data_IF_625806329764
#
_entry.id   IF_625806329764
#
_cell.length_a   1.000
_cell.length_b   1.000
_cell.length_c   1.000
_cell.angle_alpha   90.00
_cell.angle_beta   90.00
_cell.angle_gamma   90.00
#
_symmetry.space_group_name_H-M   'P 1'
#
loop_
_entity.id
_entity.type
_entity.pdbx_description
1 polymer ?
#
# COMPACT_ATOMS: atom_id res chain seq x y z
N UNK A 1 -82.53 -59.41 -41.28
CA UNK A 1 -81.17 -58.78 -41.29
C UNK A 1 -80.57 -58.50 -42.16
N UNK A 2 -81.14 -56.46 -42.13
CA UNK A 2 -79.79 -55.46 -42.50
C UNK A 2 -79.05 -55.01 -41.81
N UNK A 3 -78.03 -55.19 -42.60
CA UNK A 3 -76.37 -54.91 -42.79
C UNK A 3 -76.05 -53.27 -42.17
N UNK A 4 -75.79 -53.63 -40.83
CA UNK A 4 -74.87 -52.37 -40.02
C UNK A 4 -74.18 -52.03 -40.62
N UNK A 5 -73.36 -52.02 -41.92
CA UNK A 5 -72.21 -51.48 -42.43
C UNK A 5 -71.48 -49.78 -42.65
N UNK A 6 -72.50 -49.15 -42.01
CA UNK A 6 -72.32 -47.73 -41.75
C UNK A 6 -71.76 -47.34 -40.91
N UNK A 7 -71.50 -48.16 -39.49
CA UNK A 7 -71.41 -47.74 -38.39
C UNK A 7 -70.01 -48.31 -37.98
N UNK A 8 -68.92 -48.61 -38.26
CA UNK A 8 -67.83 -49.79 -38.65
C UNK A 8 -66.67 -49.05 -38.71
N UNK A 9 -67.29 -48.05 -40.40
CA UNK A 9 -66.25 -47.02 -41.30
C UNK A 9 -66.37 -45.98 -40.52
N UNK A 10 -67.09 -45.45 -40.45
CA UNK A 10 -67.40 -43.91 -39.50
C UNK A 10 -66.77 -43.73 -38.28
N UNK A 11 -66.62 -44.86 -37.18
CA UNK A 11 -65.33 -45.32 -36.10
C UNK A 11 -63.83 -45.34 -36.38
N UNK A 12 -64.31 -46.25 -37.51
CA UNK A 12 -62.37 -46.57 -38.14
C UNK A 12 -61.92 -45.02 -38.58
N UNK A 13 -62.44 -43.82 -39.47
CA UNK A 13 -62.25 -42.45 -39.72
C UNK A 13 -62.26 -41.57 -38.51
N UNK A 14 -62.50 -41.73 -37.33
CA UNK A 14 -62.73 -40.90 -36.50
C UNK A 14 -61.61 -41.34 -35.28
N UNK A 15 -61.25 -42.51 -35.05
CA UNK A 15 -60.51 -43.30 -34.84
C UNK A 15 -58.66 -42.76 -35.60
N UNK A 16 -58.75 -42.94 -36.76
CA UNK A 16 -57.71 -42.46 -37.41
C UNK A 16 -57.33 -40.78 -37.60
N UNK A 17 -58.41 -40.48 -37.36
CA UNK A 17 -58.44 -38.52 -37.33
C UNK A 17 -57.94 -38.44 -36.09
N UNK A 18 -58.14 -38.98 -34.31
CA UNK A 18 -58.20 -39.07 -33.05
C UNK A 18 -56.27 -39.24 -32.96
N UNK A 19 -55.98 -40.59 -33.66
CA UNK A 19 -54.69 -41.21 -34.01
C UNK A 19 -54.08 -39.77 -34.76
N UNK A 20 -54.36 -39.13 -35.84
CA UNK A 20 -53.69 -38.35 -36.17
C UNK A 20 -53.11 -37.01 -35.51
N UNK A 21 -54.28 -36.84 -34.88
CA UNK A 21 -54.34 -35.35 -34.14
C UNK A 21 -53.90 -35.53 -32.74
N UNK A 22 -53.22 -36.80 -32.51
CA UNK A 22 -52.32 -37.12 -31.60
C UNK A 22 -51.45 -37.55 -31.82
N UNK A 23 -50.57 -37.93 -32.94
CA UNK A 23 -49.44 -38.05 -33.33
C UNK A 23 -48.77 -36.43 -34.10
N UNK A 24 -49.66 -35.60 -34.27
CA UNK A 24 -49.01 -34.25 -34.34
C UNK A 24 -49.15 -33.46 -33.35
N UNK A 25 -50.04 -33.66 -32.04
CA UNK A 25 -49.47 -32.82 -30.90
C UNK A 25 -48.28 -33.81 -30.75
N UNK A 26 -47.91 -35.03 -30.79
CA UNK A 26 -46.83 -35.23 -29.89
C UNK A 26 -45.33 -35.36 -30.55
N UNK A 27 -45.68 -35.00 -32.36
CA UNK A 27 -45.05 -33.74 -33.03
C UNK A 27 -44.41 -33.03 -32.58
N UNK A 28 -45.14 -32.14 -32.15
CA UNK A 28 -45.40 -30.69 -31.66
C UNK A 28 -44.71 -30.35 -30.72
N UNK A 29 -45.23 -31.16 -29.57
CA UNK A 29 -44.44 -31.28 -28.39
C UNK A 29 -42.61 -31.72 -28.44
N UNK A 30 -42.54 -32.72 -28.89
CA UNK A 30 -41.02 -33.03 -29.74
C UNK A 30 -40.37 -31.88 -29.87
N UNK A 31 -40.82 -31.37 -31.03
CA UNK A 31 -40.30 -29.76 -31.63
C UNK A 31 -40.33 -29.02 -30.90
N UNK A 32 -40.98 -28.86 -30.08
CA UNK A 32 -41.27 -27.77 -28.78
C UNK A 32 -40.05 -28.28 -27.62
N UNK A 33 -40.01 -29.57 -27.58
CA UNK A 33 -38.78 -29.93 -26.61
C UNK A 33 -37.94 -29.75 -26.91
N UNK A 34 -37.52 -30.07 -28.60
CA UNK A 34 -36.09 -30.27 -29.00
C UNK A 34 -35.42 -28.39 -29.27
N UNK A 35 -36.53 -27.90 -29.70
CA UNK A 35 -36.10 -26.41 -29.89
C UNK A 35 -35.81 -25.27 -28.18
N UNK A 36 -36.46 -25.82 -27.01
CA UNK A 36 -36.41 -25.62 -25.99
C UNK A 36 -34.74 -26.08 -25.29
N UNK A 37 -34.89 -26.82 -25.78
CA UNK A 37 -33.02 -28.20 -25.34
C UNK A 37 -32.18 -27.30 -25.77
N UNK A 38 -32.45 -26.96 -26.81
CA UNK A 38 -30.93 -26.28 -27.64
C UNK A 38 -31.01 -24.95 -27.31
N UNK A 39 -32.12 -24.12 -26.82
CA UNK A 39 -31.92 -22.82 -26.40
C UNK A 39 -31.28 -22.84 -25.14
N UNK A 40 -31.57 -24.19 -23.83
CA UNK A 40 -30.72 -23.94 -23.00
C UNK A 40 -29.78 -24.57 -23.02
N UNK A 41 -29.36 -25.48 -24.00
CA UNK A 41 -28.21 -25.63 -24.02
C UNK A 41 -27.01 -24.36 -24.67
N UNK A 42 -27.72 -23.63 -25.69
CA UNK A 42 -27.16 -22.48 -25.90
C UNK A 42 -26.96 -21.69 -24.75
N UNK A 43 -27.53 -21.01 -23.82
CA UNK A 43 -27.81 -20.28 -22.95
C UNK A 43 -26.52 -20.89 -21.79
N UNK A 44 -26.85 -22.40 -21.42
CA UNK A 44 -25.81 -22.61 -20.54
C UNK A 44 -24.15 -22.70 -21.41
N UNK A 45 -23.90 -22.52 -22.30
CA UNK A 45 -22.75 -22.60 -22.97
C UNK A 45 -22.19 -21.28 -23.02
N UNK A 46 -23.05 -20.39 -23.00
CA UNK A 46 -22.96 -18.51 -23.15
C UNK A 46 -22.49 -18.20 -21.83
N UNK A 47 -23.09 -18.85 -20.54
CA UNK A 47 -23.09 -18.48 -18.61
C UNK A 47 -21.75 -19.08 -18.41
N UNK A 48 -21.19 -20.67 -19.54
CA UNK A 48 -20.12 -21.18 -19.01
C UNK A 48 -19.14 -20.32 -19.29
N UNK A 49 -18.80 -19.58 -20.81
CA UNK A 49 -17.89 -18.84 -21.30
C UNK A 49 -17.78 -17.42 -21.05
N UNK A 50 -19.11 -16.93 -20.33
CA UNK A 50 -18.84 -15.87 -19.51
C UNK A 50 -17.92 -16.09 -18.32
N UNK A 51 -18.93 -16.88 -17.70
CA UNK A 51 -17.76 -17.20 -16.26
C UNK A 51 -16.50 -17.49 -16.29
N UNK A 52 -15.87 -18.36 -17.50
CA UNK A 52 -14.34 -18.67 -18.00
C UNK A 52 -13.38 -17.30 -18.25
N UNK A 53 -14.34 -16.56 -18.86
CA UNK A 53 -13.56 -14.91 -19.10
C UNK A 53 -13.91 -14.18 -18.00
N UNK A 54 -14.80 -14.10 -16.94
CA UNK A 54 -14.42 -13.76 -15.94
C UNK A 54 -13.50 -14.28 -15.12
N UNK A 55 -13.52 -15.47 -14.70
CA UNK A 55 -12.17 -15.88 -14.15
C UNK A 55 -11.06 -15.34 -14.95
N UNK A 56 -10.24 -15.28 -15.75
CA UNK A 56 -8.93 -14.94 -16.44
C UNK A 56 -9.17 -13.57 -16.27
N UNK A 57 -10.09 -12.64 -16.55
CA UNK A 57 -10.34 -11.57 -15.78
C UNK A 57 -9.37 -11.14 -14.34
N UNK A 58 -10.38 -11.47 -13.47
CA UNK A 58 -10.08 -11.72 -12.45
C UNK A 58 -8.57 -12.54 -11.96
N UNK A 59 -8.77 -13.46 -12.71
CA UNK A 59 -6.40 -13.60 -12.47
C UNK A 59 -5.77 -12.60 -12.50
N UNK A 60 -5.93 -12.47 -13.86
CA UNK A 60 -5.02 -11.05 -14.61
C UNK A 60 -5.11 -9.63 -13.72
N UNK A 61 -6.60 -9.27 -12.92
CA UNK A 61 -6.58 -8.40 -12.02
C UNK A 61 -6.14 -8.68 -11.05
N UNK A 62 -5.58 -10.26 -10.15
CA UNK A 62 -5.31 -10.20 -9.05
C UNK A 62 -3.94 -10.47 -9.53
N UNK A 63 -3.20 -10.48 -10.00
CA UNK A 63 -1.67 -10.69 -10.93
C UNK A 63 -1.10 -9.00 -10.73
N UNK A 64 -2.30 -8.49 -11.33
CA UNK A 64 -1.73 -6.85 -11.26
C UNK A 64 -1.66 -5.94 -10.19
N UNK A 65 -2.89 -6.41 -9.04
CA UNK A 65 -2.80 -5.53 -8.22
C UNK A 65 -1.76 -6.93 -6.77
N UNK A 66 -0.99 -8.17 -6.95
CA UNK A 66 0.17 -8.43 -6.15
C UNK A 66 1.11 -7.93 -6.62
N UNK A 67 1.71 -7.34 -7.63
CA UNK A 67 3.06 -6.70 -8.22
C UNK A 67 2.42 -5.28 -7.83
N UNK A 68 1.10 -4.64 -8.27
CA UNK A 68 0.68 -3.40 -7.78
C UNK A 68 1.45 -2.99 -6.29
N UNK A 69 0.78 -3.99 -5.35
CA UNK A 69 1.08 -4.10 -4.08
C UNK A 69 2.80 -4.35 -3.78
N UNK A 70 3.59 -5.16 -4.50
CA UNK A 70 4.91 -5.09 -4.39
C UNK A 70 5.41 -4.15 -4.56
N UNK A 71 5.12 -3.02 -5.68
CA UNK A 71 5.89 -2.23 -6.38
C UNK A 71 5.52 -0.65 -4.89
N UNK A 72 4.66 -0.56 -4.24
CA UNK A 72 4.05 0.34 -3.75
C UNK A 72 5.49 0.23 -2.29
N UNK A 73 5.36 -1.57 -2.01
CA UNK A 73 6.14 -1.27 -0.80
C UNK A 73 7.40 -1.61 -0.84
N UNK A 74 8.35 -1.97 -2.48
CA UNK A 74 9.30 -1.38 -2.48
C UNK A 74 9.75 -0.30 -2.57
N UNK A 75 9.17 0.93 -3.31
CA UNK A 75 9.21 1.85 -3.35
C UNK A 75 9.24 2.66 -2.02
N UNK A 76 8.31 2.30 -0.99
CA UNK A 76 8.47 3.03 0.13
C UNK A 76 9.56 2.51 1.18
N UNK A 77 9.84 1.52 0.88
CA UNK A 77 11.04 0.68 1.38
C UNK A 77 12.50 1.58 1.11
N UNK A 78 12.49 1.49 -0.88
CA UNK A 78 13.35 1.94 -1.25
C UNK A 78 13.71 3.65 -0.92
N UNK A 79 12.71 4.41 -0.72
CA UNK A 79 12.57 5.52 -0.06
C UNK A 79 13.34 5.94 1.22
N UNK A 80 12.77 4.93 1.84
CA UNK A 80 13.22 4.97 3.82
C UNK A 80 14.96 4.65 3.77
N UNK A 81 15.74 3.55 2.52
CA UNK A 81 16.76 2.93 3.12
C UNK A 81 17.84 3.38 2.26
N UNK A 82 17.38 3.83 0.98
CA UNK A 82 18.38 4.64 -0.06
C UNK A 82 19.27 5.07 0.55
N UNK A 83 20.67 4.36 0.27
CA UNK A 83 21.74 5.32 0.07
C UNK A 83 22.20 5.28 -1.34
N UNK A 84 22.44 7.01 -1.48
CA UNK A 84 23.04 6.92 -2.84
C UNK A 84 24.42 7.34 -2.76
N UNK A 85 25.42 7.52 -1.62
CA UNK A 85 26.58 7.71 -1.43
C UNK A 85 27.57 6.16 -0.89
N UNK A 86 28.12 5.98 -1.48
CA UNK A 86 28.28 4.07 -1.61
C UNK A 86 29.37 4.53 -0.42
N UNK A 87 28.66 3.94 0.64
CA UNK A 87 29.83 3.19 1.94
C UNK A 87 29.54 3.97 2.97
N UNK A 88 28.65 5.54 3.08
CA UNK A 88 28.60 5.84 4.55
C UNK A 88 27.42 4.87 5.62
N UNK A 89 26.45 4.33 4.53
CA UNK A 89 26.03 3.30 5.64
C UNK A 89 24.64 4.58 6.26
N UNK A 90 24.18 5.09 6.00
CA UNK A 90 23.52 6.26 5.99
C UNK A 90 21.91 6.74 4.99
N UNK A 91 21.13 6.31 5.07
CA UNK A 91 20.04 6.52 4.06
C UNK A 91 19.95 7.67 3.87
N UNK A 92 19.79 8.37 2.75
CA UNK A 92 19.94 10.08 2.23
C UNK A 92 18.56 10.32 2.60
N UNK A 93 17.35 10.03 2.72
CA UNK A 93 15.81 10.12 3.47
C UNK A 93 15.85 10.19 5.10
N UNK A 94 16.90 10.76 5.31
CA UNK A 94 16.96 10.70 7.03
C UNK A 94 15.13 11.54 7.33
N UNK A 95 14.33 11.01 7.94
CA UNK A 95 13.35 11.47 9.24
C UNK A 95 13.89 12.24 10.27
N UNK A 96 13.52 13.82 9.67
CA UNK A 96 13.53 14.27 10.80
C UNK A 96 12.72 14.58 11.61
N UNK A 97 12.83 14.61 13.19
CA UNK A 97 11.77 14.78 14.49
C UNK A 97 12.54 16.06 15.13
N UNK A 98 11.52 16.96 15.61
CA UNK A 98 10.90 17.97 16.45
C UNK A 98 10.79 18.16 17.56
N UNK A 99 10.56 18.62 18.71
CA UNK A 99 10.51 18.58 19.58
C UNK A 99 8.66 18.86 19.84
N UNK A 100 8.35 19.67 18.86
CA UNK A 100 6.66 19.47 18.81
C UNK A 100 6.16 18.58 18.82
N UNK A 101 7.25 17.29 17.70
CA UNK A 101 6.35 15.87 17.32
C UNK A 101 6.34 14.90 18.31
N UNK A 102 5.31 15.34 19.56
CA UNK A 102 5.46 14.45 20.90
C UNK A 102 4.51 13.45 20.38
N UNK A 103 3.51 13.60 19.78
CA UNK A 103 2.31 12.78 19.56
C UNK A 103 2.40 11.72 18.14
N UNK A 104 2.02 10.59 18.20
CA UNK A 104 2.36 9.51 17.11
C UNK A 104 1.23 10.33 15.87
N UNK A 105 0.21 10.67 15.88
CA UNK A 105 -0.90 10.99 15.30
C UNK A 105 -0.79 12.14 14.78
N UNK A 106 0.35 13.11 15.11
CA UNK A 106 1.32 14.20 14.11
C UNK A 106 2.56 13.89 13.09
N UNK A 107 2.78 12.95 13.67
CA UNK A 107 4.16 11.92 12.51
C UNK A 107 3.54 11.09 11.79
N UNK A 108 1.99 10.28 11.98
CA UNK A 108 1.72 9.94 10.70
C UNK A 108 0.96 10.95 9.47
N UNK A 109 -0.06 11.93 10.49
CA UNK A 109 -0.04 12.96 9.19
C UNK A 109 0.83 13.58 8.47
N UNK A 110 2.21 14.27 9.32
CA UNK A 110 3.08 14.36 8.69
C UNK A 110 3.93 13.86 7.08
N UNK A 111 3.95 12.61 7.86
CA UNK A 111 4.59 11.20 6.64
C UNK A 111 3.27 10.67 6.10
N UNK A 112 1.93 10.68 6.26
CA UNK A 112 1.52 11.28 4.84
C UNK A 112 0.99 12.31 4.10
N UNK A 113 1.37 13.45 4.64
CA UNK A 113 1.24 14.33 4.05
C UNK A 113 2.48 14.73 3.01
N UNK A 114 3.64 14.47 3.27
CA UNK A 114 5.07 14.48 2.82
C UNK A 114 5.30 13.15 1.77
N UNK A 115 4.48 12.40 1.56
CA UNK A 115 4.23 11.12 0.51
C UNK A 115 3.42 10.91 -0.13
N UNK A 116 2.25 11.09 0.50
CA UNK A 116 0.61 10.58 -0.32
C UNK A 116 0.73 11.91 -0.82
N UNK A 117 0.52 12.84 -0.25
CA UNK A 117 0.57 14.15 -0.69
C UNK A 117 -0.38 14.76 0.01
N UNK A 118 -0.38 16.08 0.55
CA UNK A 118 -1.59 16.86 0.99
C UNK A 118 -0.68 18.52 1.05
N UNK A 119 -0.45 18.78 -0.28
CA UNK A 119 0.40 20.14 -0.51
C UNK A 119 1.16 20.42 -1.74
N UNK A 120 1.41 21.38 -1.91
CA UNK A 120 2.60 22.01 -2.97
C UNK A 120 4.07 21.68 -2.11
N UNK A 121 4.48 20.74 -2.58
CA UNK A 121 5.79 20.05 -2.64
C UNK A 121 5.97 18.99 -3.25
N UNK A 122 7.08 19.01 -3.90
CA UNK A 122 7.87 18.49 -5.06
C UNK A 122 8.09 16.92 -4.90
N UNK A 123 8.10 16.25 -3.37
CA UNK A 123 7.61 15.12 -2.97
C UNK A 123 5.84 14.72 -3.21
N UNK A 124 4.87 15.29 -2.88
CA UNK A 124 3.58 14.90 -2.99
C UNK A 124 3.00 14.10 -4.21
N UNK A 125 2.54 12.88 -3.87
CA UNK A 125 2.28 12.40 -4.54
C UNK A 125 3.23 11.40 -5.45
N UNK A 126 4.17 11.16 -5.31
CA UNK A 126 5.39 10.16 -5.63
C UNK A 126 4.75 8.63 -5.75
N UNK A 127 3.65 8.70 -4.46
CA UNK A 127 3.00 7.09 -4.76
C UNK A 127 1.85 7.16 -5.55
N UNK A 128 1.09 8.28 -5.91
CA UNK A 128 0.29 8.64 -7.05
C UNK A 128 0.69 7.72 -7.96
N UNK A 129 2.18 8.59 -8.32
CA UNK A 129 2.64 8.72 -10.12
C UNK A 129 3.31 7.00 -10.22
N UNK A 130 3.67 6.32 -9.13
CA UNK A 130 4.49 5.19 -9.28
C UNK A 130 3.28 3.91 -9.07
N UNK A 131 1.99 3.99 -8.19
CA UNK A 131 1.10 3.36 -8.64
C UNK A 131 0.41 3.13 -9.42
N UNK A 132 -0.09 4.12 -10.67
CA UNK A 132 0.09 4.03 -11.99
C UNK A 132 0.46 3.27 -12.83
N UNK A 133 2.13 3.87 -13.05
CA UNK A 133 3.16 3.60 -13.50
C UNK A 133 2.83 1.69 -13.22
N UNK A 134 3.28 1.35 -12.33
CA UNK A 134 3.10 -0.31 -12.30
C UNK A 134 1.92 -1.00 -13.06
N UNK A 135 0.92 -0.27 -12.21
CA UNK A 135 -0.61 -1.25 -12.81
C UNK A 135 -0.56 -1.03 -13.86
N UNK A 136 -0.17 0.05 -15.22
CA UNK A 136 -0.01 -0.10 -16.67
C UNK A 136 1.01 -0.79 -16.94
N UNK A 137 2.35 -0.78 -16.78
CA UNK A 137 3.45 -1.51 -17.25
C UNK A 137 3.15 -3.09 -17.05
N UNK A 138 2.21 -3.60 -15.95
CA UNK A 138 2.27 -4.90 -16.10
C UNK A 138 1.22 -5.98 -16.64
N UNK A 139 0.04 -5.13 -17.00
CA UNK A 139 -0.77 -5.79 -17.70
C UNK A 139 -0.95 -5.54 -19.16
N UNK A 140 0.25 -4.53 -19.67
CA UNK A 140 0.89 -4.56 -21.38
C UNK A 140 1.88 -5.70 -21.46
N UNK A 141 2.15 -6.29 -20.72
CA UNK A 141 3.12 -7.60 -20.33
C UNK A 141 2.32 -8.91 -19.94
N UNK A 142 0.91 -9.05 -19.72
CA UNK A 142 0.14 -10.29 -19.50
C UNK A 142 0.04 -11.25 -20.92
N UNK A 143 0.61 -12.12 -20.06
CA UNK A 143 0.75 -13.24 -21.84
C UNK A 143 -0.64 -13.87 -21.37
N UNK A 144 -1.55 -14.25 -22.91
CA UNK A 144 -2.61 -14.85 -23.35
C UNK A 144 -2.68 -15.84 -22.29
N UNK A 145 -3.75 -16.35 -21.88
CA UNK A 145 -4.39 -17.20 -21.67
C UNK A 145 -4.74 -18.02 -22.76
N UNK A 146 -4.57 -19.62 -22.52
CA UNK A 146 -4.74 -20.41 -23.79
C UNK A 146 -6.24 -20.46 -24.17
N UNK A 147 -6.08 -19.95 -25.23
CA UNK A 147 -7.75 -20.00 -26.48
C UNK A 147 -8.42 -18.49 -25.80
N UNK A 148 -7.70 -17.01 -24.98
CA UNK A 148 -8.24 -15.96 -25.19
C UNK A 148 -7.00 -14.96 -25.35
N UNK A 149 -7.26 -13.88 -25.53
CA UNK A 149 -5.97 -12.48 -25.58
C UNK A 149 -6.75 -11.78 -24.74
N UNK A 150 -5.84 -11.18 -23.97
CA UNK A 150 -5.27 -10.58 -22.49
C UNK A 150 -5.16 -9.04 -23.34
N UNK A 151 -5.67 -7.68 -23.69
CA UNK A 151 -5.15 -6.48 -23.66
C UNK A 151 -5.80 -5.54 -22.74
N UNK A 152 -4.62 -4.68 -22.43
CA UNK A 152 -5.42 -3.10 -21.60
C UNK A 152 -5.54 -2.40 -22.77
N UNK A 153 -6.67 -1.83 -22.51
CA UNK A 153 -7.57 -0.83 -22.95
C UNK A 153 -7.34 0.62 -22.36
N UNK A 154 -6.99 1.65 -23.25
CA UNK A 154 -7.08 3.03 -22.48
C UNK A 154 -6.02 2.63 -21.50
N UNK A 155 -4.33 2.34 -21.90
CA UNK A 155 -3.23 2.96 -20.59
C UNK A 155 -3.21 4.14 -21.03
N UNK A 156 -3.76 5.17 -20.27
CA UNK A 156 -3.37 6.48 -19.94
C UNK A 156 -2.88 6.29 -18.49
N UNK A 157 -1.68 7.00 -18.41
CA UNK A 157 -0.71 6.99 -16.92
C UNK A 157 -1.00 8.00 -16.37
N UNK A 158 -1.42 9.43 -17.26
CA UNK A 158 -1.37 10.93 -16.71
C UNK A 158 -3.07 11.03 -16.13
N UNK A 159 -4.05 10.17 -16.92
CA UNK A 159 -5.58 10.52 -16.39
C UNK A 159 -5.46 9.74 -14.97
N UNK A 160 -4.69 8.18 -15.22
CA UNK A 160 -4.67 7.30 -13.71
C UNK A 160 -4.21 7.90 -12.60
N UNK A 161 -2.77 8.45 -12.81
CA UNK A 161 -1.83 9.43 -11.43
C UNK A 161 -3.07 10.27 -11.49
N UNK A 162 -3.60 11.44 -12.24
CA UNK A 162 -4.56 12.31 -12.24
C UNK A 162 -5.74 12.14 -10.75
N UNK A 163 -6.44 10.74 -10.89
CA UNK A 163 -7.88 10.39 -10.76
C UNK A 163 -7.48 9.75 -9.07
N UNK A 164 -5.92 8.92 -9.28
CA UNK A 164 -5.19 8.40 -7.82
C UNK A 164 -4.88 9.17 -6.87
N UNK A 165 -4.11 10.97 -7.48
CA UNK A 165 -4.10 11.76 -6.44
C UNK A 165 -4.91 12.22 -6.07
N UNK A 166 -6.32 12.40 -7.07
CA UNK A 166 -7.27 12.81 -6.57
C UNK A 166 -8.27 12.30 -5.06
N UNK A 167 -8.11 10.99 -5.41
CA UNK A 167 -8.56 10.02 -4.62
C UNK A 167 -7.98 10.01 -3.35
N UNK A 168 -6.12 9.60 -3.42
CA UNK A 168 -5.36 10.34 -2.02
C UNK A 168 -5.76 11.23 -1.48
N UNK A 169 -5.36 12.48 -2.05
CA UNK A 169 -5.79 13.78 -1.46
C UNK A 169 -7.25 13.90 -0.60
N UNK A 170 -8.25 13.22 -1.20
CA UNK A 170 -9.51 12.96 -0.59
C UNK A 170 -9.34 11.87 0.43
N UNK A 171 -8.84 11.12 0.66
CA UNK A 171 -8.65 10.36 1.98
C UNK A 171 -7.76 10.49 2.64
N UNK A 172 -6.95 11.02 2.78
CA UNK A 172 -5.36 11.31 3.54
C UNK A 172 -5.78 11.94 4.92
N UNK A 173 -6.95 12.53 5.38
CA UNK A 173 -7.43 12.90 6.36
C UNK A 173 -8.51 12.26 7.00
N UNK A 174 -8.76 10.89 6.88
CA UNK A 174 -9.18 9.78 6.94
C UNK A 174 -8.14 9.26 7.96
N UNK A 175 -8.75 8.51 9.20
CA UNK A 175 -8.21 7.46 10.02
C UNK A 175 -8.24 6.50 9.30
N UNK A 176 -8.86 5.71 8.25
CA UNK A 176 -9.08 4.65 8.06
C UNK A 176 -7.49 4.94 6.81
N UNK A 177 -7.10 5.79 6.25
CA UNK A 177 -6.07 5.94 5.14
C UNK A 177 -5.34 5.37 5.33
N UNK A 178 -4.33 5.62 6.62
CA UNK A 178 -2.99 5.32 7.02
C UNK A 178 -3.00 4.78 8.57
N UNK A 179 -2.71 3.72 8.61
CA UNK A 179 -2.62 3.35 10.05
C UNK A 179 -1.53 2.30 10.75
N UNK A 180 -0.46 2.76 11.71
CA UNK A 180 0.64 1.82 11.98
C UNK A 180 0.18 1.15 13.03
N UNK A 181 0.89 -0.09 12.75
CA UNK A 181 0.59 -1.19 13.73
C UNK A 181 1.19 -1.74 15.20
N UNK A 182 0.36 -1.32 16.12
CA UNK A 182 1.10 -1.95 17.03
C UNK A 182 1.99 -0.53 17.95
N UNK A 183 1.89 0.32 17.15
CA UNK A 183 2.57 1.32 17.97
C UNK A 183 1.73 3.03 18.29
N UNK A 184 0.46 2.82 17.98
CA UNK A 184 -0.05 4.06 18.27
C UNK A 184 -0.77 4.29 19.59
N UNK A 185 -0.53 3.37 20.45
CA UNK A 185 -0.94 3.59 22.11
C UNK A 185 -0.02 4.80 22.65
N UNK A 186 -0.75 5.64 23.63
CA UNK A 186 -0.23 6.92 24.24
C UNK A 186 1.25 6.30 24.50
N UNK A 187 2.05 6.63 24.23
CA UNK A 187 3.19 6.18 25.06
C UNK A 187 4.81 6.31 24.96
N UNK A 188 6.20 6.80 25.35
CA UNK A 188 7.23 6.89 25.30
C UNK A 188 8.01 6.08 26.44
N UNK A 189 9.23 5.86 25.44
CA UNK A 189 10.33 4.87 26.24
C UNK A 189 10.60 3.40 25.75
N UNK A 190 11.65 3.32 26.14
CA UNK A 190 11.82 1.28 25.46
C UNK A 190 10.69 0.41 25.79
N UNK A 191 9.80 -0.06 26.68
CA UNK A 191 8.80 -0.45 26.33
C UNK A 191 7.73 -0.49 25.36
N UNK A 192 7.75 0.82 24.85
CA UNK A 192 6.79 1.13 23.96
C UNK A 192 7.53 1.12 22.58
N UNK A 193 8.85 0.69 22.11
CA UNK A 193 9.75 0.29 21.37
C UNK A 193 9.83 -0.89 21.05
N UNK A 194 9.76 -1.90 21.99
CA UNK A 194 9.69 -2.98 22.08
C UNK A 194 8.63 -3.92 21.45
N UNK A 195 7.44 -3.55 22.49
CA UNK A 195 5.99 -3.47 21.64
C UNK A 195 5.73 -2.51 20.09
N UNK A 196 6.56 -1.60 19.61
CA UNK A 196 6.69 -1.41 18.43
C UNK A 196 6.71 -2.23 17.18
N UNK A 197 5.69 -3.01 16.14
CA UNK A 197 6.02 -3.56 15.25
C UNK A 197 6.59 -2.57 14.10
N UNK A 198 6.37 -1.63 14.02
CA UNK A 198 6.52 -0.45 13.36
C UNK A 198 5.98 -0.27 11.18
N UNK A 199 5.38 -1.65 10.99
CA UNK A 199 4.84 -1.74 10.12
C UNK A 199 3.36 -0.91 9.99
N UNK A 200 2.77 -0.74 9.09
CA UNK A 200 1.36 0.25 8.68
C UNK A 200 0.86 -0.19 7.57
N UNK A 201 -0.28 -0.26 7.75
CA UNK A 201 -1.32 -0.39 6.51
C UNK A 201 -1.74 0.90 5.60
N UNK A 202 -2.07 1.25 4.32
CA UNK A 202 -2.36 1.74 3.44
C UNK A 202 -3.94 1.63 3.23
N UNK A 203 -5.00 2.14 3.20
CA UNK A 203 -6.03 1.80 2.49
C UNK A 203 -6.20 2.46 1.49
N UNK A 204 -6.99 2.22 0.34
CA UNK A 204 -7.37 2.46 -1.01
C UNK A 204 -8.88 2.30 -1.27
N UNK A 205 -9.53 3.79 -1.02
CA UNK A 205 -11.60 3.06 -1.09
C UNK A 205 -11.72 3.65 -2.70
N UNK A 206 -11.62 2.88 -3.28
CA UNK A 206 -12.42 3.19 -4.51
C UNK A 206 -14.11 2.74 -4.54
N UNK A 207 -14.51 3.33 -3.89
CA UNK A 207 -16.20 3.31 -3.47
C UNK A 207 -16.44 4.33 -4.24
N UNK A 208 -18.01 4.21 -4.69
CA UNK A 208 -18.90 4.94 -5.55
C UNK A 208 -18.43 6.76 -4.80
N UNK A 209 -18.81 6.12 -2.86
CA UNK A 209 -18.92 7.61 -2.33
C UNK A 209 -17.07 8.41 -2.29
N UNK A 210 -16.29 8.05 -3.09
CA UNK A 210 -14.93 8.46 -2.93
C UNK A 210 -14.55 8.50 -4.42
N UNK A 211 -14.79 7.73 -5.44
CA UNK A 211 -14.71 7.74 -6.72
C UNK A 211 -16.19 7.80 -7.56
N UNK A 212 -16.14 9.02 -8.15
CA UNK A 212 -17.68 8.99 -9.33
C UNK A 212 -17.30 8.13 -10.05
N UNK A 213 -18.17 7.92 -10.83
CA UNK A 213 -18.35 7.19 -11.75
C UNK A 213 -17.69 7.61 -13.25
N UNK A 214 -17.95 8.62 -13.35
CA UNK A 214 -17.35 9.03 -14.38
C UNK A 214 -15.53 9.23 -14.49
N UNK A 215 -14.90 8.98 -12.89
CA UNK A 215 -13.74 9.06 -13.03
C UNK A 215 -13.11 7.62 -13.20
N UNK A 216 -14.15 6.81 -12.31
CA UNK A 216 -13.71 5.51 -12.44
C UNK A 216 -13.57 4.75 -13.75
N UNK A 217 -14.71 5.08 -14.50
CA UNK A 217 -14.73 4.96 -16.21
C UNK A 217 -13.63 5.26 -16.83
N UNK A 218 -12.73 5.56 -16.33
CA UNK A 218 -11.27 6.26 -17.00
C UNK A 218 -10.26 5.80 -16.45
N UNK A 219 -10.58 4.52 -15.82
CA UNK A 219 -9.64 3.73 -15.35
C UNK A 219 -8.88 2.54 -16.69
N UNK A 220 -8.09 2.07 -16.85
CA UNK A 220 -8.08 1.04 -17.39
C UNK A 220 -8.43 -0.38 -17.42
N UNK A 221 -9.00 -0.60 -18.90
CA UNK A 221 -9.52 -2.09 -18.58
C UNK A 221 -9.30 -3.07 -19.19
N UNK A 222 -9.19 -4.28 -18.30
CA UNK A 222 -8.66 -5.24 -19.31
C UNK A 222 -9.57 -6.10 -20.23
N UNK A 223 -9.49 -6.22 -21.39
CA UNK A 223 -10.00 -6.82 -22.12
C UNK A 223 -9.30 -7.99 -22.48
N UNK A 224 -10.84 -8.97 -22.10
CA UNK A 224 -10.70 -10.52 -22.44
C UNK A 224 -11.21 -10.64 -23.69
N UNK A 225 -10.53 -11.19 -24.65
CA UNK A 225 -11.18 -12.36 -25.95
C UNK A 225 -11.24 -13.30 -26.10
N UNK A 226 -12.41 -14.18 -25.75
CA UNK A 226 -12.02 -15.50 -26.30
C UNK A 226 -12.02 -16.17 -27.48
N UNK A 227 -11.14 -16.26 -28.30
CA UNK A 227 -10.72 -16.44 -29.51
C UNK A 227 -11.36 -17.50 -30.56
N UNK A 228 -12.13 -18.45 -29.68
CA UNK A 228 -13.45 -19.30 -30.03
C UNK A 228 -14.31 -18.36 -30.65
N UNK A 229 -15.21 -17.90 -29.79
CA UNK A 229 -16.51 -17.08 -29.76
C UNK A 229 -16.52 -15.81 -30.26
N UNK A 230 -15.26 -14.99 -30.48
CA UNK A 230 -14.99 -13.93 -30.37
C UNK A 230 -15.56 -12.27 -29.62
N UNK A 231 -16.51 -13.42 -28.19
CA UNK A 231 -17.14 -12.73 -27.20
C UNK A 231 -15.58 -11.43 -26.56
N UNK A 232 -16.21 -10.38 -26.11
CA UNK A 232 -15.35 -9.39 -25.24
C UNK A 232 -16.07 -9.36 -24.19
N UNK A 233 -14.92 -9.35 -22.54
CA UNK A 233 -15.25 -9.22 -21.70
C UNK A 233 -14.69 -7.42 -21.53
N UNK A 234 -15.15 -6.68 -20.58
CA UNK A 234 -14.10 -5.25 -20.27
C UNK A 234 -14.56 -5.80 -18.50
N UNK A 235 -13.65 -5.15 -17.79
CA UNK A 235 -13.29 -5.93 -16.54
C UNK A 235 -11.81 -4.29 -16.01
N UNK A 236 -12.70 -3.50 -15.11
CA UNK A 236 -11.53 -2.13 -14.86
C UNK A 236 -10.71 -3.09 -13.58
N UNK A 237 -9.45 -2.36 -13.96
CA UNK A 237 -8.24 -2.64 -13.24
C UNK A 237 -8.87 -2.69 -11.74
N UNK A 238 -8.97 -1.84 -11.27
CA UNK A 238 -8.72 -2.05 -9.85
C UNK A 238 -10.78 -2.47 -9.45
N UNK A 239 -10.31 -2.80 -8.26
CA UNK A 239 -11.96 -2.97 -7.82
C UNK A 239 -12.53 -1.81 -7.36
N UNK A 240 -14.05 -2.22 -7.40
CA UNK A 240 -14.70 -0.70 -6.40
C UNK A 240 -15.02 -1.31 -5.18
N UNK A 241 -14.29 -0.90 -4.26
CA UNK A 241 -14.08 -0.84 -3.43
C UNK A 241 -13.17 -0.74 -2.13
N UNK A 242 -12.80 -1.43 -0.50
CA UNK A 242 -11.69 -0.43 -0.12
C UNK A 242 -11.27 -1.82 0.08
N UNK A 243 -9.35 -1.52 -0.33
CA UNK A 243 -8.61 -2.46 -0.17
C UNK A 243 -7.19 -1.84 0.42
N UNK A 244 -6.88 -3.05 1.21
CA UNK A 244 -6.05 -2.53 2.39
C UNK A 244 -4.51 -3.09 2.02
N UNK A 245 -3.67 -2.48 2.04
CA UNK A 245 -2.12 -2.62 1.22
C UNK A 245 -1.55 -2.76 3.09
N UNK A 246 -0.83 -4.10 3.15
CA UNK A 246 0.42 -4.33 4.35
C UNK A 246 1.29 -3.66 3.81
N UNK A 247 2.33 -3.06 4.58
CA UNK A 247 3.52 -2.58 4.14
C UNK A 247 4.41 -2.65 5.46
N UNK A 248 5.11 -3.90 5.40
CA UNK A 248 5.72 -4.58 6.37
C UNK A 248 7.34 -3.54 6.51
N UNK A 249 7.65 -2.38 5.94
CA UNK A 249 8.82 -1.49 6.15
C UNK A 249 8.55 -0.86 8.01
N UNK A 250 9.67 -0.82 8.49
CA UNK A 250 9.48 -0.92 9.93
C UNK A 250 10.23 0.47 9.83
N UNK A 251 9.97 1.72 9.45
CA UNK A 251 10.48 2.90 9.43
C UNK A 251 9.74 3.43 10.77
N UNK A 252 8.37 3.41 11.15
CA UNK A 252 7.49 3.67 12.42
C UNK A 252 8.04 2.84 13.77
N UNK A 253 8.88 1.83 13.67
CA UNK A 253 9.51 1.38 14.40
C UNK A 253 11.09 1.85 14.84
N UNK A 254 11.55 2.85 13.79
CA UNK A 254 13.06 3.63 13.76
C UNK A 254 12.49 5.12 14.39
N UNK A 255 10.85 5.36 14.37
CA UNK A 255 10.54 6.31 15.08
C UNK A 255 10.31 6.42 16.41
N UNK A 256 9.92 4.53 16.81
CA UNK A 256 9.57 4.76 18.33
C UNK A 256 10.64 4.31 18.96
N UNK A 257 11.79 4.25 18.58
CA UNK A 257 13.48 3.80 19.10
C UNK A 257 13.67 5.43 18.92
N UNK A 258 13.74 5.98 18.39
CA UNK A 258 13.96 7.81 18.12
C UNK A 258 13.24 8.37 19.78
N UNK A 259 12.12 8.30 19.50
CA UNK A 259 11.15 8.87 20.74
C UNK A 259 11.37 8.20 22.14
N UNK A 260 12.56 7.47 22.04
CA UNK A 260 12.69 6.34 23.51
C UNK A 260 13.77 7.34 23.82
N UNK A 261 14.23 8.09 23.06
CA UNK A 261 15.77 8.88 23.11
C UNK A 261 15.10 9.83 23.15
N UNK A 262 14.41 10.57 22.69
CA UNK A 262 14.02 11.84 22.68
C UNK A 262 13.04 12.37 23.96
N UNK A 263 12.32 11.53 23.78
CA UNK A 263 10.99 11.34 25.01
C UNK A 263 11.04 10.98 26.28
N UNK A 264 12.05 10.45 27.14
CA UNK A 264 12.77 9.48 27.87
C UNK A 264 12.01 9.54 29.54
N UNK A 265 10.98 10.53 29.38
CA UNK A 265 10.30 10.56 30.53
C UNK A 265 11.04 11.72 31.56
N UNK A 266 11.87 12.54 31.32
CA UNK A 266 12.19 13.88 31.57
C UNK A 266 13.90 13.62 31.47
N UNK A 267 14.37 12.29 30.94
CA UNK A 267 15.99 12.48 31.08
C UNK A 267 16.26 12.31 28.95
N UNK A 268 15.13 12.03 28.65
CA UNK A 268 15.54 12.78 27.31
C UNK A 268 15.63 13.92 26.64
N UNK A 269 16.40 13.45 25.56
CA UNK A 269 17.18 14.88 24.54
C UNK A 269 16.02 16.30 24.93
N UNK A 270 14.97 16.00 24.62
CA UNK A 270 14.34 17.02 24.39
C UNK A 270 13.51 17.54 26.29
N UNK A 271 13.64 16.49 26.60
CA UNK A 271 12.56 16.47 28.11
C UNK A 271 13.80 17.03 28.97
N UNK A 272 14.57 16.80 29.18
CA UNK A 272 15.89 17.05 30.23
C UNK A 272 16.21 18.65 30.29
N UNK A 273 15.89 19.58 30.55
CA UNK A 273 16.11 20.91 30.88
C UNK A 273 17.53 21.02 31.83
N UNK A 274 18.04 20.10 32.45
CA UNK A 274 19.43 20.46 33.23
C UNK A 274 20.15 19.83 32.32
N UNK A 275 20.49 18.84 31.20
CA UNK A 275 21.16 19.25 30.61
C UNK A 275 21.33 19.91 29.46
N UNK A 276 20.53 20.27 29.00
CA UNK A 276 20.93 21.35 27.81
C UNK A 276 21.09 22.69 28.36
N UNK A 277 20.84 23.01 29.95
CA UNK A 277 21.30 24.36 30.67
C UNK A 277 22.92 23.73 31.09
N UNK A 278 23.03 23.26 31.56
CA UNK A 278 24.88 22.48 31.28
C UNK A 278 25.59 22.21 30.45
N UNK A 279 25.07 22.36 29.47
CA UNK A 279 26.01 22.10 27.84
C UNK A 279 26.36 23.23 27.11
N UNK A 280 25.45 24.23 27.13
CA UNK A 280 25.13 25.91 27.21
C UNK A 280 26.90 26.15 27.77
N UNK A 281 27.41 26.19 28.76
CA UNK A 281 28.22 26.53 29.56
C UNK A 281 29.16 26.17 29.22
N UNK A 282 29.50 24.80 28.64
CA UNK A 282 31.10 23.93 28.22
C UNK A 282 31.61 24.03 27.01
N UNK A 283 32.84 24.28 26.94
CA UNK A 283 33.79 23.79 25.87
C UNK A 283 33.15 23.00 25.14
N UNK A 284 33.16 22.84 23.52
CA UNK A 284 33.01 22.00 22.65
C UNK A 284 33.27 20.85 22.84
N UNK A 285 34.22 20.41 23.45
CA UNK A 285 34.68 18.95 23.59
C UNK A 285 34.33 18.39 24.59
N UNK A 286 34.19 19.16 25.82
CA UNK A 286 33.27 18.79 27.22
C UNK A 286 32.14 18.73 26.85
N UNK A 287 30.87 19.71 26.11
CA UNK A 287 29.91 19.27 25.63
C UNK A 287 29.98 18.04 24.69
N UNK A 288 30.63 17.87 23.71
CA UNK A 288 30.52 16.56 22.99
C UNK A 288 30.48 15.22 23.57
N UNK A 289 31.13 15.02 24.68
CA UNK A 289 31.96 14.14 25.37
C UNK A 289 30.77 13.82 26.17
N UNK A 290 29.60 14.83 27.32
CA UNK A 290 28.38 14.93 27.77
C UNK A 290 27.50 14.52 26.70
N UNK A 291 27.53 14.51 25.54
CA UNK A 291 26.26 14.29 24.68
C UNK A 291 26.54 12.95 24.68
N UNK A 292 27.85 12.40 24.49
CA UNK A 292 28.08 10.73 23.69
C UNK A 292 27.71 9.84 24.95
N UNK A 293 28.16 10.49 26.46
CA UNK A 293 28.16 9.72 27.63
C UNK A 293 26.58 9.51 27.43
N UNK A 294 25.85 10.79 27.37
CA UNK A 294 24.40 10.73 27.78
C UNK A 294 23.85 9.58 26.60
N UNK A 295 23.92 9.95 25.57
CA UNK A 295 23.19 9.10 24.34
C UNK A 295 23.33 7.39 24.75
N UNK A 296 25.02 7.11 25.18
CA UNK A 296 24.91 5.44 25.32
C UNK A 296 24.11 5.10 25.98
N UNK A 297 23.95 6.39 27.28
CA UNK A 297 23.21 5.42 28.18
C UNK A 297 21.49 5.63 27.78
N UNK A 298 20.98 6.64 27.02
CA UNK A 298 19.73 6.55 26.46
C UNK A 298 19.57 5.20 25.24
N UNK A 299 20.91 5.22 24.74
CA UNK A 299 20.64 3.93 23.76
C UNK A 299 20.65 2.46 23.57
N UNK A 300 21.67 2.33 24.66
CA UNK A 300 22.06 0.94 25.39
C UNK A 300 21.12 0.32 24.80
N UNK A 301 20.02 0.36 25.22
CA UNK A 301 18.86 -0.81 25.45
C UNK A 301 18.45 -1.35 24.01
N UNK A 302 18.56 0.09 23.12
CA UNK A 302 17.86 0.27 21.71
C UNK A 302 19.17 -0.86 20.37
N UNK A 303 20.26 -0.99 21.54
CA UNK A 303 20.93 -2.31 20.32
C UNK A 303 20.57 -3.54 21.05
N UNK A 304 19.76 -3.89 21.86
CA UNK A 304 19.93 -4.98 22.03
C UNK A 304 18.44 -5.56 21.87
N UNK A 305 17.81 -6.33 20.64
CA UNK A 305 16.35 -6.13 20.54
C UNK A 305 16.61 -7.76 19.09
N UNK A 306 15.62 -8.63 20.55
CA UNK A 306 15.39 -10.54 20.03
C UNK A 306 14.93 -10.35 18.69
N UNK A 307 14.26 -9.48 17.81
CA UNK A 307 13.41 -9.42 16.82
C UNK A 307 13.76 -8.92 15.71
N UNK A 308 14.99 -8.55 15.72
CA UNK A 308 16.59 -8.27 14.37
C UNK A 308 16.85 -6.64 14.14
N UNK A 309 15.99 -6.08 14.81
CA UNK A 309 16.05 -4.86 14.41
C UNK A 309 16.51 -3.79 15.51
N UNK A 310 17.99 -3.61 15.34
CA UNK A 310 18.18 -2.68 16.09
C UNK A 310 19.15 -1.31 15.95
N UNK A 311 18.98 -0.60 16.98
CA UNK A 311 20.60 0.77 16.87
C UNK A 311 21.52 0.35 16.50
N UNK A 312 22.09 0.90 15.24
CA UNK A 312 23.53 0.05 14.98
C UNK A 312 24.83 1.62 15.39
N UNK A 313 24.86 2.37 15.19
CA UNK A 313 25.00 3.52 15.62
C UNK A 313 24.45 5.02 15.85
N UNK A 314 25.21 5.86 16.69
CA UNK A 314 24.37 7.31 16.48
C UNK A 314 25.78 8.21 15.83
N UNK A 315 25.02 9.45 15.54
CA UNK A 315 26.66 10.61 14.97
C UNK A 315 25.58 11.60 15.81
N UNK A 316 26.64 12.33 16.72
CA UNK A 316 26.39 14.00 17.07
C UNK A 316 26.60 15.08 15.96
N UNK A 317 25.66 15.72 15.37
CA UNK A 317 26.50 17.01 14.58
C UNK A 317 26.36 18.28 15.80
N UNK A 318 27.12 19.10 15.88
CA UNK A 318 27.03 20.41 16.74
C UNK A 318 26.99 21.25 15.70
N UNK A 319 26.46 22.56 15.78
CA UNK A 319 26.65 23.76 15.12
C UNK A 319 27.23 24.84 16.21
N UNK A 320 28.41 25.14 16.21
CA UNK A 320 29.51 26.06 17.25
C UNK A 320 29.16 27.59 16.77
N UNK A 321 28.78 27.97 18.22
CA UNK A 321 29.65 29.36 17.67
C UNK A 321 30.89 29.57 18.17
N UNK A 322 31.49 30.15 16.99
CA UNK A 322 33.25 30.75 17.17
C UNK A 322 33.18 31.93 17.67
N UNK A 323 33.18 31.97 19.42
CA UNK A 323 33.78 33.18 20.44
C UNK A 323 34.70 33.96 19.64
N UNK A 324 34.95 34.59 20.29
CA UNK A 324 36.75 35.54 19.79
C UNK A 324 37.81 34.88 19.89
N UNK A 325 38.68 34.86 19.10
CA UNK A 325 39.65 34.60 18.85
C UNK A 325 41.01 35.01 20.42
N UNK A 326 41.23 34.25 21.02
CA UNK A 326 42.51 34.09 22.74
C UNK A 326 41.18 34.89 23.26
N UNK A 327 39.77 34.88 23.13
CA UNK A 327 39.33 35.50 24.43
C UNK A 327 38.80 34.88 24.96
N UNK A 328 39.35 34.22 26.72
CA UNK A 328 38.95 33.37 27.51
C UNK A 328 37.58 33.45 28.17
N UNK A 329 37.10 34.73 28.11
CA UNK A 329 35.46 35.49 28.18
C UNK A 329 34.57 34.51 27.04
N UNK A 330 34.89 34.84 25.85
CA UNK A 330 34.04 34.57 24.90
C UNK A 330 34.50 33.06 23.69
N UNK A 331 34.44 31.91 24.69
CA UNK A 331 35.03 30.23 24.11
C UNK A 331 34.07 30.07 23.33
N UNK A 332 34.66 29.12 22.13
CA UNK A 332 33.65 28.24 21.41
C UNK A 332 32.65 27.07 22.30
N UNK A 333 31.31 27.52 21.38
CA UNK A 333 29.91 26.84 22.48
C UNK A 333 29.47 26.13 21.62
N UNK A 334 28.81 25.30 22.02
CA UNK A 334 27.62 24.66 21.01
C UNK A 334 26.22 25.30 20.83
N UNK A 335 25.77 25.75 20.40
CA UNK A 335 24.49 26.43 20.28
C UNK A 335 23.34 25.38 19.58
N UNK A 336 23.25 24.60 18.75
CA UNK A 336 22.60 23.20 18.54
C UNK A 336 23.38 22.59 18.38
N UNK A 337 22.43 21.17 18.00
CA UNK A 337 23.26 19.97 17.77
C UNK A 337 21.98 18.76 17.02
N UNK A 338 22.09 18.17 16.31
CA UNK A 338 21.64 17.25 15.94
C UNK A 338 21.81 15.68 16.38
N UNK A 339 21.24 15.37 16.95
CA UNK A 339 21.45 13.66 16.91
C UNK A 339 20.88 12.65 16.04
N UNK A 340 21.51 12.00 14.50
CA UNK A 340 21.32 11.14 14.11
C UNK A 340 21.38 9.58 14.34
N UNK A 341 20.28 9.23 14.72
CA UNK A 341 20.11 7.27 15.18
C UNK A 341 19.96 6.82 13.95
N UNK A 342 20.54 5.81 13.44
CA UNK A 342 21.03 4.88 12.72
C UNK A 342 20.47 3.04 13.10
N UNK A 343 19.27 2.92 12.54
CA UNK A 343 18.64 1.61 12.74
C UNK A 343 19.33 0.77 11.78
N UNK A 344 18.98 -0.80 11.79
CA UNK A 344 19.17 -1.95 11.17
C UNK A 344 18.65 -2.69 11.22
N UNK A 345 17.86 -2.78 10.07
CA UNK A 345 16.53 -4.41 10.04
C UNK A 345 18.19 -5.50 9.68
N UNK A 346 17.67 -6.56 10.54
CA UNK A 346 18.25 -7.89 10.36
C UNK A 346 16.90 -8.64 9.89
N UNK A 347 16.22 -8.46 9.90
CA UNK A 347 14.81 -9.61 10.15
C UNK A 347 14.15 -9.71 8.48
N UNK A 348 14.88 -10.68 7.74
CA UNK A 348 14.30 -10.55 6.32
C UNK A 348 12.65 -11.01 6.00
N UNK A 349 11.95 -11.21 7.54
CA UNK A 349 10.37 -11.50 7.22
C UNK A 349 9.88 -10.14 7.01
N UNK A 350 10.53 -8.77 7.43
CA UNK A 350 10.12 -7.43 7.02
C UNK A 350 10.87 -6.69 5.73
N UNK A 351 11.54 -7.44 4.92
CA UNK A 351 12.18 -6.53 3.66
C UNK A 351 11.22 -7.47 2.75
N UNK A 352 11.38 -6.73 1.77
CA UNK A 352 10.52 -6.63 0.45
C UNK A 352 11.88 -6.28 -0.88
N UNK A 353 12.97 -5.51 -0.61
CA UNK A 353 14.12 -5.09 -1.04
C UNK A 353 14.95 -6.25 -0.63
N UNK A 354 15.97 -6.28 -1.92
CA UNK A 354 17.45 -7.54 -1.79
C UNK A 354 18.65 -7.13 -1.35
N UNK A 355 18.76 -5.61 -0.88
CA UNK A 355 19.64 -5.04 -0.29
C UNK A 355 20.36 -5.81 1.13
N UNK A 356 21.55 -5.84 0.80
CA UNK A 356 21.80 -7.22 2.00
C UNK A 356 21.76 -6.70 3.27
N UNK A 357 21.77 -4.80 3.19
CA UNK A 357 21.45 -4.31 5.01
C UNK A 357 20.54 -3.51 4.84
N UNK A 358 19.43 -2.85 5.39
CA UNK A 358 18.29 -1.94 5.29
C UNK A 358 18.39 -1.10 6.67
N UNK A 359 19.28 0.22 6.44
CA UNK A 359 19.20 1.24 7.20
C UNK A 359 18.12 2.18 7.35
N UNK A 360 17.73 2.62 8.44
CA UNK A 360 16.84 3.62 9.03
C UNK A 360 17.24 4.89 9.50
N UNK A 361 17.33 6.15 8.97
CA UNK A 361 17.85 7.07 9.80
C UNK A 361 16.89 8.41 10.01
N UNK A 362 17.10 8.31 11.55
CA UNK A 362 15.99 9.24 12.23
C UNK A 362 16.70 10.48 13.11
N UNK A 363 16.92 11.70 12.46
CA UNK A 363 17.72 12.83 12.91
C UNK A 363 16.59 13.85 13.99
N UNK A 364 17.05 13.85 15.40
CA UNK A 364 16.67 14.39 16.00
C UNK A 364 17.35 15.74 16.44
N UNK A 365 16.71 17.07 15.82
CA UNK A 365 17.06 18.34 16.25
C UNK A 365 16.82 19.13 17.08
N UNK A 366 18.35 19.38 18.23
CA UNK A 366 17.28 20.30 19.41
C UNK A 366 18.49 21.82 19.00
N UNK A 367 17.35 22.24 19.52
CA UNK A 367 17.87 23.69 19.13
C UNK A 367 18.06 24.29 20.88
N UNK A 368 19.35 24.71 21.43
CA UNK A 368 19.50 25.36 22.60
C UNK A 368 19.58 27.05 22.88
N UNK A 369 18.43 27.10 22.63
CA UNK A 369 17.58 28.81 23.20
C UNK A 369 18.02 29.55 24.03
#
# INVERSE_FOLDING_TARGET
MQSNFGSQRGFTLFTALVGFILIVLSLLLVQSMISTQRSTSDIITDISEQEEMQAIADLSRADALQVFNFGIRYTIEDFSTRDSTPKDGVPDNEYLMFSGSSGWGALEAAFVKDRFGVGEGAQSNQFATIAAKHLISLLERADDARGFDIELLHPNEAEMQNILKSTFNSQSGSDEFFQVIACAEQGSGIEHYRKCNGSFYITMDMSRERVNDSDYEKFPRVKVINQQSGRVLLEPILPRGKFRIFVPVRLFKALAGARSVGFSAGRGIYDDSTFNEGIKTMNVADAKNALEAKLNTLTGPLKEESDGFVLDRFDIVGVVQTGTPNDPADPERIVSYKVRLIFQEKNDKYRVSTQEDAFYAISLNNSLH
#
